data_IF_822508561762
#
_entry.id   IF_822508561762
#
_cell.length_a   1.000
_cell.length_b   1.000
_cell.length_c   1.000
_cell.angle_alpha   90.00
_cell.angle_beta   90.00
_cell.angle_gamma   90.00
#
_symmetry.space_group_name_H-M   'P 1'
#
loop_
_entity.id
_entity.type
_entity.pdbx_description
1 polymer ?
#
# COMPACT_ATOMS: atom_id res chain seq x y z
N UNK A 1 -9.28 22.85 28.80
CA UNK A 1 -8.20 22.82 28.54
C UNK A 1 -8.16 23.57 26.95
N UNK A 2 -8.89 22.84 26.19
CA UNK A 2 -8.95 23.34 24.86
C UNK A 2 -9.81 24.45 24.34
N UNK A 3 -10.67 24.63 25.20
CA UNK A 3 -11.77 25.63 25.00
C UNK A 3 -10.93 27.09 25.15
N UNK A 4 -9.66 26.99 26.09
CA UNK A 4 -8.79 28.54 26.28
C UNK A 4 -7.75 28.42 25.32
N UNK A 5 -7.77 27.55 24.06
CA UNK A 5 -7.29 27.61 22.77
C UNK A 5 -7.54 28.09 21.90
N UNK A 6 -8.34 27.79 21.60
CA UNK A 6 -9.38 28.44 20.42
C UNK A 6 -9.14 27.07 18.68
N UNK A 7 -8.75 25.93 19.80
CA UNK A 7 -8.51 24.89 18.93
C UNK A 7 -9.42 23.97 19.02
N UNK A 8 -9.71 23.58 17.40
CA UNK A 8 -10.95 22.22 17.29
C UNK A 8 -10.51 21.25 17.85
N UNK A 9 -11.51 20.13 17.91
CA UNK A 9 -11.30 18.80 19.16
C UNK A 9 -10.29 18.14 18.04
N UNK A 10 -10.59 18.22 16.62
CA UNK A 10 -9.77 18.13 15.68
C UNK A 10 -8.50 18.33 15.51
N UNK A 11 -7.61 19.22 15.81
CA UNK A 11 -6.45 20.01 15.68
C UNK A 11 -5.94 19.45 16.83
N UNK A 12 -6.52 19.48 17.64
CA UNK A 12 -6.06 19.15 19.33
C UNK A 12 -5.66 17.56 19.31
N UNK A 13 -6.54 16.82 18.62
CA UNK A 13 -6.02 15.64 18.41
C UNK A 13 -5.10 14.96 17.76
N UNK A 14 -4.56 15.71 16.93
CA UNK A 14 -3.84 15.94 16.01
C UNK A 14 -2.38 16.23 16.50
N UNK A 15 -2.32 17.22 17.04
CA UNK A 15 -1.27 18.09 17.82
C UNK A 15 -0.90 17.06 18.88
N UNK A 16 -1.81 16.30 20.16
CA UNK A 16 -1.82 15.42 21.29
C UNK A 16 -1.09 14.17 20.63
N UNK A 17 -1.13 13.70 19.03
CA UNK A 17 -0.66 12.27 18.64
C UNK A 17 0.73 12.86 18.02
N UNK A 18 0.78 13.92 17.47
CA UNK A 18 2.49 14.38 17.11
C UNK A 18 3.27 14.48 18.49
N UNK A 19 2.74 15.36 19.33
CA UNK A 19 3.49 14.96 20.59
C UNK A 19 4.08 14.13 21.09
N UNK A 20 3.56 12.92 20.96
CA UNK A 20 4.19 11.51 21.68
C UNK A 20 5.82 11.15 20.67
N UNK A 21 6.08 10.56 21.88
CA UNK A 21 8.02 10.28 21.49
C UNK A 21 7.93 8.88 20.77
N UNK A 22 8.68 8.59 19.23
CA UNK A 22 8.24 7.48 19.07
C UNK A 22 9.05 6.34 19.54
N UNK A 23 8.22 5.16 20.01
CA UNK A 23 8.52 3.86 20.63
C UNK A 23 10.03 3.53 19.59
N UNK A 24 10.89 2.98 20.74
CA UNK A 24 12.25 1.88 20.54
C UNK A 24 11.25 0.28 19.40
N UNK A 25 11.65 0.01 18.42
CA UNK A 25 11.55 -0.85 17.87
C UNK A 25 12.51 -2.34 18.82
N UNK A 26 13.35 -1.57 19.64
CA UNK A 26 14.60 -2.63 20.02
C UNK A 26 13.73 -3.07 21.45
N UNK A 27 12.73 -2.57 21.75
CA UNK A 27 12.26 -2.41 23.18
C UNK A 27 11.64 -3.97 23.56
N UNK A 28 12.14 -4.45 24.41
CA UNK A 28 11.37 -5.91 24.56
C UNK A 28 10.45 -6.10 24.99
N UNK A 29 9.18 -6.92 24.52
CA UNK A 29 7.60 -7.26 24.62
C UNK A 29 7.26 -7.92 25.81
N UNK A 30 6.95 -8.01 26.66
CA UNK A 30 6.66 -9.16 27.67
C UNK A 30 7.89 -9.75 28.29
N UNK A 31 7.75 -11.09 29.37
CA UNK A 31 8.11 -11.73 30.30
C UNK A 31 9.37 -12.49 29.47
N UNK A 32 9.34 -12.40 28.68
CA UNK A 32 9.89 -13.00 27.27
C UNK A 32 11.32 -12.21 26.78
N UNK A 33 12.65 -12.89 26.97
CA UNK A 33 13.60 -11.93 26.80
C UNK A 33 13.27 -11.44 25.19
N UNK A 34 13.78 -12.61 24.80
CA UNK A 34 13.77 -13.01 23.25
C UNK A 34 12.50 -12.15 22.11
N UNK A 35 11.51 -11.16 22.55
CA UNK A 35 10.79 -10.98 21.29
C UNK A 35 10.98 -9.52 21.65
N UNK A 36 11.10 -8.39 20.83
CA UNK A 36 11.22 -7.50 20.24
C UNK A 36 10.06 -7.10 19.68
N UNK A 37 9.72 -5.43 20.27
CA UNK A 37 8.62 -5.22 19.15
C UNK A 37 8.63 -4.90 18.21
N UNK A 38 9.74 -4.51 17.23
CA UNK A 38 9.97 -5.06 15.90
C UNK A 38 9.93 -6.11 14.98
N UNK A 39 9.41 -7.24 16.23
CA UNK A 39 9.17 -8.83 15.64
C UNK A 39 7.65 -8.56 14.94
N UNK A 40 6.20 -8.10 16.17
CA UNK A 40 4.92 -7.80 16.12
C UNK A 40 4.66 -6.90 14.79
N UNK A 41 5.86 -6.00 14.66
CA UNK A 41 5.34 -4.84 13.19
C UNK A 41 5.51 -5.54 11.95
N UNK A 42 4.04 -6.08 11.58
CA UNK A 42 3.39 -6.84 10.05
C UNK A 42 4.32 -5.52 9.15
N UNK A 43 4.97 -6.34 7.87
CA UNK A 43 5.84 -5.34 7.05
C UNK A 43 4.97 -5.21 6.19
N UNK A 44 4.21 -4.21 5.88
CA UNK A 44 3.36 -4.01 4.64
C UNK A 44 4.29 -3.39 3.39
N UNK A 45 5.28 -3.09 3.29
CA UNK A 45 6.18 -3.40 2.33
C UNK A 45 6.94 -4.57 1.64
N UNK A 46 6.32 -5.27 1.90
CA UNK A 46 6.52 -6.95 0.98
C UNK A 46 6.05 -6.94 0.02
N UNK A 47 5.37 -7.20 -1.30
CA UNK A 47 4.58 -7.60 -2.24
C UNK A 47 4.79 -8.80 -1.89
N UNK A 48 3.33 -8.96 -1.91
CA UNK A 48 2.58 -10.21 -1.56
C UNK A 48 3.06 -11.13 -3.28
N UNK A 49 3.70 -11.99 -3.31
CA UNK A 49 3.94 -13.41 -3.80
C UNK A 49 2.69 -13.22 -4.64
N UNK A 50 1.24 -13.27 -4.22
CA UNK A 50 0.09 -13.44 -5.06
C UNK A 50 -0.29 -12.78 -5.81
N UNK A 51 0.40 -11.14 -5.48
CA UNK A 51 0.19 -9.89 -5.97
C UNK A 51 0.42 -9.89 -7.25
N UNK A 52 2.11 -10.33 -7.45
CA UNK A 52 2.66 -10.44 -8.53
C UNK A 52 2.12 -11.43 -9.78
N UNK A 53 1.76 -12.90 -8.98
CA UNK A 53 0.98 -13.77 -10.01
C UNK A 53 -0.06 -13.19 -10.06
N UNK A 54 -0.70 -12.84 -9.84
CA UNK A 54 -2.13 -12.13 -10.05
C UNK A 54 -2.19 -11.26 -11.50
N UNK A 55 -1.15 -10.77 -11.30
CA UNK A 55 -0.98 -9.09 -12.19
C UNK A 55 -0.08 -9.65 -13.29
N UNK A 56 0.64 -11.49 -13.33
CA UNK A 56 0.79 -11.69 -14.04
C UNK A 56 -0.61 -12.51 -15.16
N UNK A 57 -1.31 -13.50 -14.65
CA UNK A 57 -2.36 -14.04 -14.73
C UNK A 57 -3.38 -13.39 -15.45
N UNK A 58 -3.43 -11.81 -14.93
CA UNK A 58 -4.15 -10.78 -15.60
C UNK A 58 -3.55 -10.25 -16.46
N UNK A 59 -2.68 -10.23 -17.22
CA UNK A 59 -1.95 -9.54 -18.15
C UNK A 59 -2.33 -10.37 -19.15
N UNK A 60 -2.00 -12.29 -19.14
CA UNK A 60 -2.33 -13.05 -20.18
C UNK A 60 -3.78 -13.04 -20.70
N UNK A 61 -4.53 -12.74 -19.39
CA UNK A 61 -5.55 -12.90 -19.89
C UNK A 61 -6.30 -11.68 -20.82
N UNK A 62 -6.06 -10.59 -20.66
CA UNK A 62 -6.24 -9.19 -21.20
C UNK A 62 -5.65 -9.57 -22.74
N UNK A 63 -4.81 -9.93 -23.19
CA UNK A 63 -3.65 -10.27 -23.84
C UNK A 63 -4.31 -11.40 -25.00
N UNK A 64 -5.21 -12.65 -24.56
CA UNK A 64 -6.00 -13.37 -24.95
C UNK A 64 -7.04 -13.13 -25.63
N UNK A 65 -7.92 -12.02 -24.83
CA UNK A 65 -8.76 -11.30 -25.23
C UNK A 65 -8.57 -10.43 -26.18
N UNK A 66 -7.34 -9.74 -26.30
CA UNK A 66 -6.99 -8.51 -27.51
C UNK A 66 -7.13 -9.59 -28.58
N UNK A 67 -6.53 -10.72 -28.52
CA UNK A 67 -6.47 -11.58 -29.69
C UNK A 67 -7.46 -11.80 -30.95
N UNK A 68 -8.99 -11.79 -30.05
CA UNK A 68 -10.51 -11.91 -30.43
C UNK A 68 -10.52 -10.20 -31.40
N UNK A 69 -9.94 -9.73 -30.93
CA UNK A 69 -10.40 -8.00 -31.83
C UNK A 69 -9.53 -7.55 -33.11
N UNK A 70 -9.95 -6.72 -33.69
CA UNK A 70 -9.10 -6.85 -35.45
C UNK A 70 -8.17 -5.50 -35.15
N UNK A 71 -7.27 -5.66 -35.53
CA UNK A 71 -5.83 -5.02 -35.67
C UNK A 71 -6.08 -3.12 -35.09
N UNK A 72 -7.19 -2.81 -35.42
CA UNK A 72 -7.31 -1.40 -35.08
C UNK A 72 -8.17 -1.34 -33.73
N UNK A 73 -9.35 -2.09 -33.33
CA UNK A 73 -9.66 -2.27 -31.85
C UNK A 73 -8.69 -2.31 -31.15
N UNK A 74 -7.69 -3.41 -31.25
CA UNK A 74 -6.60 -4.33 -30.27
C UNK A 74 -5.48 -2.50 -30.00
N UNK A 75 -5.54 -1.73 -31.49
CA UNK A 75 -4.16 -0.69 -30.80
C UNK A 75 -4.88 0.57 -30.54
N UNK A 76 -6.16 0.75 -30.76
CA UNK A 76 -7.06 1.28 -30.25
C UNK A 76 -6.95 1.47 -28.45
N UNK A 77 -7.26 0.19 -28.03
CA UNK A 77 -7.00 -0.30 -26.76
C UNK A 77 -5.79 -0.24 -25.77
N UNK A 78 -4.88 -0.45 -26.83
CA UNK A 78 -3.44 -0.31 -26.48
C UNK A 78 -2.77 0.92 -25.95
N UNK A 79 -3.55 1.93 -26.85
CA UNK A 79 -2.65 3.20 -26.86
C UNK A 79 -3.62 3.90 -25.98
N UNK A 80 -4.75 3.90 -25.66
CA UNK A 80 -5.98 4.37 -24.80
C UNK A 80 -5.48 3.96 -23.36
N UNK A 81 -5.20 2.85 -22.94
CA UNK A 81 -4.77 2.44 -21.95
C UNK A 81 -3.79 2.05 -21.64
N UNK A 82 -2.94 2.63 -22.28
CA UNK A 82 -1.08 2.14 -22.24
C UNK A 82 -1.05 0.92 -21.80
N UNK A 83 -1.18 -0.63 -22.75
CA UNK A 83 -1.44 -1.94 -22.50
C UNK A 83 0.14 -2.29 -23.23
N UNK A 84 0.56 -1.52 -24.10
CA UNK A 84 1.83 -1.91 -25.23
C UNK A 84 2.74 -1.58 -24.18
N UNK A 85 3.09 -0.47 -23.41
CA UNK A 85 4.30 0.38 -22.99
C UNK A 85 4.54 -0.50 -21.36
N UNK A 86 4.05 -1.43 -20.81
CA UNK A 86 4.34 -1.54 -19.80
C UNK A 86 4.37 -0.98 -17.99
N UNK A 87 3.62 0.28 -18.30
CA UNK A 87 3.73 1.21 -16.96
C UNK A 87 2.14 1.00 -16.16
N UNK A 88 2.51 -0.02 -15.41
CA UNK A 88 2.37 -0.02 -14.12
C UNK A 88 2.51 -1.39 -13.71
#
# INVERSE_FOLDING_TARGET
VWERGGLSIEDTRVILKMSRQPLSLDQPMGDQEDSVFGEFLEDHRDDDPLMETNRDALKTQIDAAMETLNYREREILRLRYGLADGYT
#
